data_IF_701265082454
#
_entry.id   IF_701265082454
#
_cell.length_a   1.000
_cell.length_b   1.000
_cell.length_c   1.000
_cell.angle_alpha   90.00
_cell.angle_beta   90.00
_cell.angle_gamma   90.00
#
_symmetry.space_group_name_H-M   'P 1'
#
loop_
_entity.id
_entity.type
_entity.pdbx_description
1 polymer ?
#
# COMPACT_ATOMS: atom_id res chain seq x y z
N UNK A 1 1.75 -1.95 -15.04
CA UNK A 1 2.26 -0.97 -13.50
C UNK A 1 1.45 0.13 -13.13
N UNK A 2 1.14 -0.51 -11.58
CA UNK A 2 0.26 0.79 -11.08
C UNK A 2 0.57 1.18 -9.72
N UNK A 3 0.34 2.27 -9.46
CA UNK A 3 0.92 3.10 -8.33
C UNK A 3 -0.33 3.60 -7.41
N UNK A 4 -0.25 3.41 -6.13
CA UNK A 4 -1.43 3.91 -5.33
C UNK A 4 -1.01 3.70 -3.93
N UNK A 5 -1.29 5.43 -3.72
CA UNK A 5 -0.76 6.30 -2.16
C UNK A 5 -2.11 5.55 -1.46
N UNK A 6 -1.50 5.10 -0.47
CA UNK A 6 -2.23 4.51 0.69
C UNK A 6 -2.40 5.56 1.46
N UNK A 7 -1.09 6.28 1.94
CA UNK A 7 -1.18 7.37 2.79
C UNK A 7 -0.09 8.10 2.68
N UNK A 8 -0.48 9.59 2.86
CA UNK A 8 0.85 10.73 2.82
C UNK A 8 0.24 11.74 3.85
N UNK A 9 1.28 11.70 4.45
CA UNK A 9 1.03 12.87 6.24
C UNK A 9 1.83 12.29 7.09
N UNK A 10 1.06 13.71 8.23
CA UNK A 10 2.07 13.57 9.74
C UNK A 10 2.11 12.17 10.42
N UNK A 11 0.38 10.90 9.82
CA UNK A 11 0.21 10.02 10.36
C UNK A 11 0.91 8.38 9.95
N UNK A 12 2.07 8.93 8.97
CA UNK A 12 2.80 8.07 8.27
C UNK A 12 2.34 8.01 6.66
N UNK A 13 3.49 7.62 5.76
CA UNK A 13 3.36 7.49 4.44
C UNK A 13 3.03 5.81 4.29
N UNK A 14 2.32 5.75 3.08
CA UNK A 14 2.61 4.41 2.56
C UNK A 14 1.97 4.35 1.05
N UNK A 15 2.73 3.65 0.21
CA UNK A 15 2.53 4.09 -1.26
C UNK A 15 2.52 2.14 -1.49
N UNK A 16 1.43 1.92 -2.21
CA UNK A 16 1.65 0.55 -3.16
C UNK A 16 2.30 0.84 -4.67
N UNK A 17 2.96 0.02 -5.15
CA UNK A 17 3.12 -0.17 -6.26
C UNK A 17 3.59 -1.75 -6.93
N UNK A 18 3.00 -1.76 -7.77
CA UNK A 18 2.69 -3.52 -8.57
C UNK A 18 3.02 -2.84 -9.71
N UNK A 19 3.73 -3.76 -10.67
CA UNK A 19 4.07 -4.27 -12.18
C UNK A 19 2.96 -5.43 -12.21
N UNK A 20 1.80 -5.78 -11.70
CA UNK A 20 1.49 -6.59 -12.10
C UNK A 20 1.68 -8.48 -11.66
N UNK A 21 2.88 -8.29 -11.38
CA UNK A 21 3.41 -9.78 -10.90
C UNK A 21 3.59 -9.68 -9.66
N UNK A 22 4.88 -8.58 -9.16
CA UNK A 22 5.33 -8.20 -7.80
C UNK A 22 4.54 -6.90 -7.60
N UNK A 23 3.89 -6.51 -6.32
CA UNK A 23 3.91 -5.83 -5.34
C UNK A 23 4.39 -5.37 -4.07
N UNK A 24 4.63 -4.33 -4.44
CA UNK A 24 5.54 -3.80 -3.12
C UNK A 24 4.66 -2.20 -2.94
N UNK A 25 4.98 -2.41 -0.99
CA UNK A 25 5.13 -1.55 -0.23
C UNK A 25 6.44 -0.39 0.46
N UNK A 26 6.19 0.92 -0.59
CA UNK A 26 7.06 1.76 -0.51
C UNK A 26 6.78 2.92 1.22
N UNK A 27 7.40 3.04 1.99
CA UNK A 27 7.23 3.68 2.93
C UNK A 27 6.19 3.87 3.91
N UNK A 28 6.21 1.82 4.24
CA UNK A 28 4.91 1.46 4.90
C UNK A 28 4.60 2.30 6.51
N UNK A 29 4.70 3.71 6.63
CA UNK A 29 4.64 4.62 8.08
C UNK A 29 3.39 4.06 8.61
N UNK A 30 2.43 3.31 8.32
CA UNK A 30 1.16 2.77 8.78
C UNK A 30 1.14 1.62 9.03
N UNK A 31 0.72 0.68 10.30
CA UNK A 31 0.30 -0.19 10.83
C UNK A 31 -0.35 -0.96 10.09
N UNK A 32 0.32 -2.51 9.95
CA UNK A 32 -0.09 -3.56 9.02
C UNK A 32 -1.49 -3.45 8.64
N UNK A 33 -2.48 -3.66 10.20
CA UNK A 33 -3.80 -3.63 9.92
C UNK A 33 -4.61 -2.27 8.81
N UNK A 34 -3.90 -0.79 9.04
CA UNK A 34 -4.70 0.08 8.35
C UNK A 34 -3.56 0.04 6.73
N UNK A 35 -2.63 -0.72 6.84
CA UNK A 35 -2.48 -1.13 5.14
C UNK A 35 -3.37 -1.95 4.72
N UNK A 36 -3.32 -3.03 5.10
CA UNK A 36 -4.21 -4.10 4.84
C UNK A 36 -6.01 -3.74 4.38
N UNK A 37 -6.76 -2.88 5.43
CA UNK A 37 -7.59 -2.27 5.46
C UNK A 37 -7.72 -1.65 3.86
N UNK A 38 -6.87 -0.49 3.70
CA UNK A 38 -7.00 0.01 2.88
C UNK A 38 -7.00 -0.35 0.99
N UNK A 39 -5.47 -1.51 1.22
CA UNK A 39 -5.75 -2.28 -0.23
C UNK A 39 -6.43 -2.59 -0.13
N UNK A 40 -7.48 -3.84 0.74
CA UNK A 40 -8.38 -4.18 0.69
C UNK A 40 -9.71 -3.11 -0.03
N UNK A 41 -9.78 -2.07 0.70
CA UNK A 41 -10.78 -0.97 0.07
C UNK A 41 -10.52 -0.32 -1.14
N UNK A 42 -9.69 -0.72 -1.95
CA UNK A 42 -8.85 -0.90 -3.35
C UNK A 42 -9.03 -1.77 -4.04
N UNK A 43 -8.88 -2.82 -3.41
CA UNK A 43 -9.41 -4.27 -4.15
C UNK A 43 -7.90 -4.60 -4.38
N UNK A 44 -6.69 -3.61 -3.69
CA UNK A 44 -5.18 -4.57 -4.08
C UNK A 44 -5.03 -5.90 -2.74
N UNK A 45 -3.64 -6.10 -3.78
CA UNK A 45 -2.87 -7.20 -2.29
C UNK A 45 -1.45 -7.03 -2.63
N UNK A 46 -1.17 -6.73 -1.93
CA UNK A 46 0.43 -7.07 -1.18
C UNK A 46 1.05 -7.96 -1.52
N UNK A 47 2.34 -8.02 -2.03
CA UNK A 47 2.78 -9.67 -2.29
C UNK A 47 3.20 -9.83 -0.88
N UNK A 48 2.92 -11.41 -0.31
CA UNK A 48 3.20 -12.31 0.83
C UNK A 48 4.51 -12.27 1.55
#
# INVERSE_FOLDING_TARGET
MSVCVLASGSKGNAIYVSDGATSLLVDAGLSAREIGRRLDSRGLTAAS
#
